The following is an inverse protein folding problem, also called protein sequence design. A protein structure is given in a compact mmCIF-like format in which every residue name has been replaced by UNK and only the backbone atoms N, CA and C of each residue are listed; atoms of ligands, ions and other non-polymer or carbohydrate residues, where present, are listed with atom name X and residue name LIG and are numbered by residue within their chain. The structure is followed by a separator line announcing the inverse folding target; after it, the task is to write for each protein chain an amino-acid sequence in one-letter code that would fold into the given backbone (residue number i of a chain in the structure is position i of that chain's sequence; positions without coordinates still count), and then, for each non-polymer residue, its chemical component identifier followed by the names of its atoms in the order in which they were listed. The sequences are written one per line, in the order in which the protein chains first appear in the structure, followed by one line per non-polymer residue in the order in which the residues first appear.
data_IF_535330232565
#
_entry.id   IF_535330232565
#
_cell.length_a   1.000
_cell.length_b   1.000
_cell.length_c   1.000
_cell.angle_alpha   90.00
_cell.angle_beta   90.00
_cell.angle_gamma   90.00
#
_symmetry.space_group_name_H-M   'P 1'
#
loop_
_entity.id
_entity.type
_entity.pdbx_description
1 polymer ?
#
# COMPACT_ATOMS: atom_id res chain seq x y z
N UNK A 1 3.63 -14.43 21.65
CA UNK A 1 3.49 -12.77 20.58
C UNK A 1 2.55 -13.16 20.08
N UNK A 2 1.24 -12.03 20.32
CA UNK A 2 0.73 -11.68 19.83
C UNK A 2 0.59 -11.68 17.81
N UNK A 3 0.52 -12.53 17.26
CA UNK A 3 0.63 -12.28 15.82
C UNK A 3 -0.33 -11.22 15.44
N UNK A 4 0.50 -10.14 15.08
CA UNK A 4 -0.11 -8.53 13.96
C UNK A 4 -1.65 -9.43 13.26
N UNK A 5 -2.32 -9.01 13.77
CA UNK A 5 -3.74 -9.20 13.27
C UNK A 5 -3.95 -9.04 11.86
N UNK A 6 -4.04 -10.42 11.01
CA UNK A 6 -3.85 -10.75 9.85
C UNK A 6 -4.59 -9.64 8.65
N UNK A 7 -3.94 -9.50 7.44
CA UNK A 7 -4.45 -8.26 7.04
C UNK A 7 -6.04 -8.77 6.31
N UNK A 8 -6.71 -7.88 6.71
CA UNK A 8 -7.79 -8.19 5.88
C UNK A 8 -8.07 -7.69 4.73
N UNK A 9 -9.39 -8.09 3.89
CA UNK A 9 -9.28 -7.63 2.25
C UNK A 9 -9.68 -5.91 2.54
N UNK A 10 -10.75 -5.51 2.98
CA UNK A 10 -10.58 -4.20 3.15
C UNK A 10 -9.85 -3.21 3.48
N UNK A 11 -8.52 -3.40 4.32
CA UNK A 11 -7.42 -3.24 4.23
C UNK A 11 -6.15 -3.08 2.92
N UNK A 12 -6.77 -4.57 2.39
CA UNK A 12 -5.78 -4.36 1.41
C UNK A 12 -6.49 -3.95 -0.21
N UNK A 13 -8.26 -2.96 -0.09
CA UNK A 13 -8.31 -2.17 -0.77
C UNK A 13 -8.20 -1.03 -0.57
N UNK A 14 -8.41 -0.60 0.81
CA UNK A 14 -8.23 1.07 0.86
C UNK A 14 -6.47 0.96 0.71
N UNK A 15 -5.50 0.37 0.58
CA UNK A 15 -3.76 0.30 0.58
C UNK A 15 -4.03 0.67 -0.87
N UNK A 16 -4.81 -0.47 -2.03
CA UNK A 16 -4.75 0.19 -3.74
C UNK A 16 -5.46 1.47 -3.87
N UNK A 17 -6.50 2.04 -3.18
CA UNK A 17 -7.35 3.14 -3.08
C UNK A 17 -6.18 4.03 -2.48
N UNK A 18 -5.34 4.29 -1.59
CA UNK A 18 -4.85 5.63 -1.59
C UNK A 18 -3.47 5.00 -2.30
N UNK A 19 -2.64 4.20 -2.69
CA UNK A 19 -1.85 4.24 -3.94
C UNK A 19 -2.10 5.03 -4.77
N UNK A 20 -3.14 4.52 -5.33
CA UNK A 20 -3.94 4.85 -7.04
C UNK A 20 -4.00 6.24 -7.04
N UNK A 21 -4.89 6.82 -5.73
CA UNK A 21 -5.10 8.15 -5.44
C UNK A 21 -3.64 9.23 -5.11
N UNK A 22 -2.85 8.66 -5.04
CA UNK A 22 -1.33 9.29 -4.69
C UNK A 22 -0.47 9.10 -6.34
N UNK A 23 -0.88 8.15 -6.87
CA UNK A 23 -0.03 8.08 -8.33
C UNK A 23 -1.05 8.67 -9.54
N UNK A 24 -1.64 8.27 -9.36
CA UNK A 24 -2.82 9.71 -10.31
C UNK A 24 -2.34 11.55 -9.76
N UNK A 25 -2.10 11.40 -8.38
CA UNK A 25 -1.86 13.03 -7.74
C UNK A 25 -0.66 13.26 -8.98
N UNK A 26 -1.01 13.94 -9.96
CA UNK A 26 0.04 14.94 -10.46
C UNK A 26 1.31 15.55 -9.76
N UNK A 27 0.62 15.91 -8.53
CA UNK A 27 1.95 16.39 -7.65
C UNK A 27 3.03 15.69 -7.09
N UNK A 28 3.68 15.10 -8.03
CA UNK A 28 5.00 14.19 -7.68
C UNK A 28 6.16 14.81 -8.51
N UNK A 29 5.35 16.13 -8.50
CA UNK A 29 7.00 16.89 -9.38
C UNK A 29 8.22 17.25 -8.35
N UNK A 30 8.70 16.39 -8.78
CA UNK A 30 10.58 16.61 -9.04
C UNK A 30 11.21 16.70 -8.18
N UNK A 31 10.76 15.41 -7.01
CA UNK A 31 11.77 15.02 -5.98
C UNK A 31 11.56 13.33 -5.50
N UNK A 32 12.23 12.73 -6.00
CA UNK A 32 12.61 11.15 -6.01
C UNK A 32 12.49 10.44 -4.36
N UNK A 33 11.81 11.38 -3.32
CA UNK A 33 11.83 11.16 -2.15
C UNK A 33 10.65 9.75 -2.25
N UNK A 34 10.90 8.22 -2.47
CA UNK A 34 10.11 7.39 -1.99
C UNK A 34 9.72 7.50 -0.81
N UNK A 35 10.38 7.63 0.26
CA UNK A 35 9.96 8.09 1.67
C UNK A 35 8.67 8.72 1.83
N UNK A 36 8.46 10.30 1.23
CA UNK A 36 7.83 11.04 1.15
C UNK A 36 6.03 10.63 0.17
N UNK A 37 6.71 9.52 -1.15
CA UNK A 37 5.05 9.04 -1.76
C UNK A 37 4.78 8.02 -0.45
N UNK A 38 5.21 7.59 0.52
CA UNK A 38 4.88 6.83 0.85
C UNK A 38 4.20 6.91 2.35
N UNK A 39 4.68 8.11 2.74
CA UNK A 39 4.03 9.00 3.62
C UNK A 39 2.95 10.15 3.50
N UNK A 40 2.58 10.03 1.94
CA UNK A 40 1.09 10.25 1.74
C UNK A 40 0.73 8.92 1.58
N UNK A 41 0.62 8.25 1.04
CA UNK A 41 0.39 6.58 1.06
C UNK A 41 -0.38 6.40 2.27
N UNK A 42 0.36 6.58 3.24
CA UNK A 42 -0.16 6.24 4.70
C UNK A 42 -1.16 7.23 5.13
N UNK A 43 -0.68 8.76 5.33
CA UNK A 43 -1.81 9.47 5.38
C UNK A 43 -2.69 9.73 4.65
N UNK A 44 -3.03 8.75 3.54
CA UNK A 44 -4.59 8.90 2.89
C UNK A 44 -5.14 7.48 3.62
N UNK A 45 -4.15 6.53 3.62
CA UNK A 45 -4.53 5.50 3.98
C UNK A 45 -5.04 5.53 5.44
N UNK A 46 -4.80 6.41 6.34
CA UNK A 46 -5.46 6.50 7.90
C UNK A 46 -6.41 7.55 7.39
N UNK A 47 -6.83 8.82 6.77
CA UNK A 47 -7.83 9.07 6.55
C UNK A 47 -8.87 8.37 5.68
N UNK A 48 -9.11 7.38 5.16
CA UNK A 48 -9.71 6.28 4.97
C UNK A 48 -10.29 5.26 5.96
N UNK A 49 -9.53 4.93 7.14
CA UNK A 49 -9.93 4.09 7.93
C UNK A 49 -9.63 4.83 9.37
N UNK A 50 -10.00 3.86 10.52
CA UNK A 50 -9.70 4.56 12.21
C UNK A 50 -8.40 3.85 12.70
N UNK A 51 -8.02 3.04 11.66
CA UNK A 51 -6.68 1.63 11.84
C UNK A 51 -5.74 2.40 11.35
N UNK A 52 -4.67 2.44 12.84
CA UNK A 52 -3.22 3.23 12.69
C UNK A 52 -2.61 1.62 11.98
N UNK A 53 -1.77 1.78 10.76
CA UNK A 53 -0.64 1.17 10.39
C UNK A 53 0.45 1.21 10.10
N UNK A 54 1.26 1.23 10.36
CA UNK A 54 2.86 1.92 10.29
C UNK A 54 3.39 1.95 8.82
N UNK A 55 3.76 2.87 8.37
CA UNK A 55 4.40 2.76 6.90
C UNK A 55 4.81 1.87 6.07
N UNK A 56 5.96 1.30 7.56
CA UNK A 56 6.59 -0.11 6.86
C UNK A 56 6.00 -0.76 6.47
N UNK A 57 4.83 -1.26 7.34
CA UNK A 57 4.02 -2.53 7.18
C UNK A 57 2.79 -2.01 6.17
N UNK A 58 2.60 -1.02 5.42
CA UNK A 58 2.24 -1.13 4.49
C UNK A 58 3.26 -0.95 3.37
N UNK A 59 4.08 -0.41 3.20
CA UNK A 59 5.63 -0.84 2.00
C UNK A 59 5.42 -2.60 2.41
N UNK A 60 5.35 -3.52 3.38
CA UNK A 60 5.74 -4.63 3.00
C UNK A 60 4.51 -5.46 2.64
N UNK A 61 3.36 -5.20 2.88
CA UNK A 61 2.07 -5.55 2.63
C UNK A 61 2.13 -5.13 0.68
N UNK A 62 1.91 -4.33 0.63
CA UNK A 62 2.18 -3.63 -0.85
C UNK A 62 3.37 -4.42 -2.04
N UNK A 63 4.49 -4.84 -1.20
CA UNK A 63 4.89 -5.75 -1.91
C UNK A 63 4.78 -6.99 -1.95
N UNK A 64 3.95 -7.27 -1.05
CA UNK A 64 3.41 -8.86 -1.03
C UNK A 64 2.41 -9.12 -1.97
N UNK A 65 1.41 -7.87 -2.04
CA UNK A 65 0.48 -7.65 -3.15
C UNK A 65 1.27 -8.07 -4.41
N UNK A 66 1.76 -7.14 -5.08
CA UNK A 66 2.18 -7.00 -6.39
C UNK A 66 2.97 -8.09 -6.67
N UNK A 67 3.93 -8.93 -5.48
CA UNK A 67 4.58 -10.35 -6.09
C UNK A 67 3.40 -11.19 -6.35
N UNK A 68 2.15 -11.46 -5.40
CA UNK A 68 1.32 -12.51 -5.26
C UNK A 68 0.57 -12.18 -7.05
N UNK A 69 -0.02 -11.16 -7.18
CA UNK A 69 -0.70 -10.69 -8.26
C UNK A 69 0.02 -10.91 -9.37
N UNK A 70 1.57 -10.79 -9.72
CA UNK A 70 2.76 -11.14 -10.89
C UNK A 70 3.34 -12.40 -10.68
N UNK A 71 2.98 -12.94 -9.90
CA UNK A 71 3.39 -14.62 -9.39
C UNK A 71 2.18 -15.55 -10.16
N UNK A 72 0.86 -14.99 -10.41
CA UNK A 72 -0.04 -15.51 -10.64
C UNK A 72 -0.31 -15.49 -12.32
N UNK A 73 0.74 -14.69 -12.59
CA UNK A 73 1.03 -14.48 -14.65
C UNK A 73 1.38 -15.70 -14.85
N UNK A 74 2.28 -16.26 -13.80
CA UNK A 74 3.69 -17.76 -14.44
C UNK A 74 2.93 -18.56 -14.58
N UNK A 75 1.53 -19.07 -14.24
CA UNK A 75 0.60 -20.64 -14.09
C UNK A 75 -0.40 -20.23 -15.50
N UNK A 76 0.06 -19.72 -16.26
CA UNK A 76 -1.01 -20.38 -18.08
C UNK A 76 0.58 -20.37 -18.85
N UNK A 77 0.61 -21.86 -18.42
CA UNK A 77 1.48 -22.47 -19.77
C UNK A 77 1.10 -23.87 -19.64
#
# INVERSE_FOLDING_TARGET
MPNAAPWSHEEDIRLCRAYTNISEDDCISTDQDVTHFWDRIHQTYTQLGEDYKKNKGLQSRWFNLKHTVAGQTKNIR
#
